data_IF_013912940167
#
_entry.id   IF_013912940167
#
_cell.length_a   1.000
_cell.length_b   1.000
_cell.length_c   1.000
_cell.angle_alpha   90.00
_cell.angle_beta   90.00
_cell.angle_gamma   90.00
#
_symmetry.space_group_name_H-M   'P 1'
#
loop_
_entity.id
_entity.type
_entity.pdbx_description
1 polymer ?
#
# COMPACT_ATOMS: atom_id res chain seq x y z
N UNK A 1 -0.01 17.57 10.60
CA UNK A 1 -1.13 18.50 11.09
C UNK A 1 -2.35 17.19 11.06
N UNK A 2 -2.97 16.82 12.11
CA UNK A 2 -4.42 15.48 12.01
C UNK A 2 -4.89 15.63 13.23
N UNK A 3 -6.25 15.15 13.15
CA UNK A 3 -6.99 15.27 14.50
C UNK A 3 -7.03 13.88 15.44
N UNK A 4 -6.88 13.84 16.40
CA UNK A 4 -7.20 12.48 16.83
C UNK A 4 -8.35 11.78 16.62
N UNK A 5 -8.99 10.51 17.67
CA UNK A 5 -9.46 10.32 17.38
C UNK A 5 -10.93 10.99 17.96
N UNK A 6 -10.91 12.02 19.35
CA UNK A 6 -12.14 12.89 19.49
C UNK A 6 -12.20 13.78 18.49
N UNK A 7 -11.22 14.42 17.68
CA UNK A 7 -11.21 15.37 16.63
C UNK A 7 -10.49 16.26 16.98
N UNK A 8 -9.84 16.12 18.20
CA UNK A 8 -8.79 17.35 18.40
C UNK A 8 -7.72 17.43 17.70
N UNK A 9 -7.31 18.87 17.22
CA UNK A 9 -5.74 18.97 16.78
C UNK A 9 -4.29 18.76 17.08
N UNK A 10 -3.55 17.94 16.74
CA UNK A 10 -2.20 17.36 17.13
C UNK A 10 -1.38 17.89 16.19
N UNK A 11 -0.33 18.09 16.39
CA UNK A 11 1.17 18.08 15.60
C UNK A 11 2.23 16.85 16.12
N UNK A 12 3.07 15.85 15.16
CA UNK A 12 3.65 14.99 15.25
C UNK A 12 5.18 14.79 14.37
N UNK A 13 5.96 14.97 14.93
CA UNK A 13 7.40 14.87 13.98
C UNK A 13 7.38 13.46 14.01
N UNK A 14 7.61 12.86 12.95
CA UNK A 14 8.43 11.57 12.55
C UNK A 14 9.19 11.49 12.11
N UNK A 15 10.27 10.61 12.08
CA UNK A 15 11.42 10.18 11.76
C UNK A 15 11.46 8.60 11.63
N UNK A 16 12.49 7.92 10.65
CA UNK A 16 12.45 6.48 10.64
C UNK A 16 11.62 6.10 9.89
N UNK A 17 11.36 5.01 10.60
CA UNK A 17 10.02 3.58 9.91
C UNK A 17 8.67 4.97 10.31
N UNK A 18 8.44 5.02 11.54
CA UNK A 18 7.29 6.24 11.84
C UNK A 18 6.77 6.97 10.56
N UNK A 19 7.81 8.14 10.23
CA UNK A 19 8.08 9.09 9.19
C UNK A 19 7.25 7.89 7.91
N UNK A 20 7.79 7.27 7.25
CA UNK A 20 7.57 6.24 5.98
C UNK A 20 6.11 5.59 6.88
N UNK A 21 5.68 4.85 6.93
CA UNK A 21 4.43 4.39 7.74
C UNK A 21 3.10 6.06 7.31
N UNK A 22 3.45 7.02 7.92
CA UNK A 22 2.47 8.41 7.86
C UNK A 22 2.61 8.60 7.00
N UNK A 23 3.25 9.00 5.78
CA UNK A 23 3.65 9.30 4.49
C UNK A 23 2.86 7.90 3.61
N UNK A 24 2.82 6.70 3.62
CA UNK A 24 2.50 5.58 2.69
C UNK A 24 0.80 5.83 3.01
N UNK A 25 0.32 6.12 3.92
CA UNK A 25 -1.14 5.89 4.62
C UNK A 25 -1.28 7.60 3.85
N UNK A 26 -0.79 8.25 3.98
CA UNK A 26 -1.46 9.85 3.22
C UNK A 26 -1.44 9.48 1.60
N UNK A 27 -0.33 9.14 1.55
CA UNK A 27 -0.55 8.40 -0.46
C UNK A 27 -1.48 7.43 -0.67
N UNK A 28 -2.18 6.73 0.81
CA UNK A 28 -3.31 5.90 0.25
C UNK A 28 -4.43 6.89 0.20
N UNK A 29 -4.67 7.94 0.87
CA UNK A 29 -5.84 9.01 0.55
C UNK A 29 -5.61 9.77 -0.74
N UNK A 30 -4.90 9.80 -0.97
CA UNK A 30 -4.99 10.59 -2.28
C UNK A 30 -4.80 9.29 -3.65
N UNK A 31 -5.26 7.93 -3.26
CA UNK A 31 -5.10 7.04 -3.79
C UNK A 31 -4.06 6.56 -5.25
N UNK A 32 -3.13 6.95 -4.15
CA UNK A 32 -1.62 6.23 -4.58
C UNK A 32 -0.60 5.30 -3.61
N UNK A 33 -0.45 4.57 -4.55
CA UNK A 33 0.96 3.59 -3.87
C UNK A 33 2.24 3.71 -3.92
N UNK A 34 3.09 2.94 -3.39
CA UNK A 34 4.47 2.71 -3.74
C UNK A 34 4.90 2.64 -4.73
N UNK A 35 4.34 1.62 -5.79
CA UNK A 35 4.61 1.30 -6.67
C UNK A 35 4.88 1.85 -7.96
N UNK A 36 3.64 3.38 -7.59
CA UNK A 36 3.73 4.31 -8.46
C UNK A 36 5.40 5.28 -8.22
N UNK A 37 5.95 4.93 -7.50
CA UNK A 37 7.50 5.96 -7.46
C UNK A 37 8.27 4.79 -7.98
N UNK A 38 7.96 3.83 -8.44
CA UNK A 38 9.11 2.51 -9.21
C UNK A 38 9.36 3.18 -10.48
N UNK A 39 10.56 2.70 -11.41
CA UNK A 39 10.37 2.76 -12.60
C UNK A 39 9.48 1.52 -13.30
N UNK A 40 9.24 2.01 -14.75
CA UNK A 40 7.95 1.91 -15.27
C UNK A 40 8.55 -0.49 -15.49
N UNK A 41 9.74 -0.18 -15.35
CA UNK A 41 10.48 -1.99 -15.39
C UNK A 41 9.96 -2.59 -13.99
N UNK A 42 10.25 -2.07 -13.20
CA UNK A 42 10.04 -2.54 -12.04
C UNK A 42 8.31 -2.56 -11.46
N UNK A 43 7.55 -1.84 -12.09
CA UNK A 43 6.28 -1.95 -11.94
C UNK A 43 5.50 -2.94 -12.92
N UNK A 44 5.96 -3.58 -14.15
CA UNK A 44 5.60 -4.60 -15.00
C UNK A 44 5.60 -5.57 -14.07
N UNK A 45 7.28 -5.79 -13.44
CA UNK A 45 7.52 -6.70 -13.05
C UNK A 45 6.86 -7.68 -11.77
N UNK A 46 6.42 -6.48 -10.63
CA UNK A 46 5.41 -6.38 -9.51
C UNK A 46 4.08 -6.56 -10.34
N UNK A 47 3.41 -6.34 -11.25
CA UNK A 47 2.29 -6.59 -12.14
C UNK A 47 1.96 -8.01 -12.10
N UNK A 48 3.20 -8.43 -13.07
CA UNK A 48 3.37 -9.71 -13.71
C UNK A 48 3.20 -10.96 -12.56
N UNK A 49 4.41 -10.56 -11.44
CA UNK A 49 4.09 -11.21 -10.02
C UNK A 49 2.89 -11.83 -9.59
N UNK A 50 2.11 -10.60 -9.77
CA UNK A 50 0.66 -10.42 -8.79
C UNK A 50 -0.33 -11.11 -9.49
N UNK A 51 -0.28 -10.58 -11.09
CA UNK A 51 -1.39 -11.62 -11.70
C UNK A 51 -0.97 -13.29 -11.42
N UNK A 52 0.26 -13.68 -11.44
CA UNK A 52 0.27 -15.13 -11.19
C UNK A 52 0.34 -15.49 -10.05
N UNK A 53 0.09 -14.91 -8.88
CA UNK A 53 -0.22 -15.11 -7.27
C UNK A 53 -2.16 -15.07 -7.38
N UNK A 54 -2.66 -13.99 -8.00
CA UNK A 54 -4.11 -13.90 -7.94
C UNK A 54 -4.82 -15.37 -9.09
N UNK A 55 -3.70 -15.52 -10.29
CA UNK A 55 -4.66 -16.94 -10.70
C UNK A 55 -4.07 -18.40 -10.12
N UNK A 56 -2.91 -18.69 -8.72
CA UNK A 56 -2.65 -19.21 -8.09
C UNK A 56 -3.88 -19.37 -7.25
N UNK A 57 -4.03 -17.97 -6.49
CA UNK A 57 -4.60 -18.23 -5.36
C UNK A 57 -6.25 -18.73 -6.02
N UNK A 58 -6.66 -18.17 -6.86
CA UNK A 58 -8.05 -18.86 -8.06
C UNK A 58 -8.29 -20.00 -8.09
N UNK A 59 -7.51 -21.15 -8.67
CA UNK A 59 -6.99 -22.13 -8.88
C UNK A 59 -7.05 -22.98 -7.32
N UNK A 60 -7.05 -22.25 -6.61
CA UNK A 60 -6.93 -22.96 -5.38
C UNK A 60 -8.25 -23.72 -4.55
N UNK A 61 -8.90 -22.54 -4.76
CA UNK A 61 -10.15 -22.17 -4.30
C UNK A 61 -11.22 -23.23 -5.61
N UNK A 62 -10.75 -23.49 -6.75
CA UNK A 62 -11.98 -24.40 -7.17
C UNK A 62 -11.68 -26.29 -7.01
N UNK A 63 -10.60 -26.10 -6.25
CA UNK A 63 -10.45 -27.55 -6.01
C UNK A 63 -10.70 -28.09 -4.48
N UNK A 64 -11.60 -27.53 -4.21
CA UNK A 64 -12.50 -28.08 -2.73
C UNK A 64 -14.03 -28.01 -2.69
N UNK A 65 -14.95 -29.22 -2.95
CA UNK A 65 -16.11 -29.24 -3.52
C UNK A 65 -16.45 -29.58 -4.81
#
# INVERSE_FOLDING_TARGET
RALDRNGDSFELDADGLLAVCIQHEIDHLDGKVFVDYLSRLKQDRIRKKLNKVMRHSAQGASGKA
#
